data_IF_751696571437
#
_entry.id   IF_751696571437
#
_cell.length_a   1.000
_cell.length_b   1.000
_cell.length_c   1.000
_cell.angle_alpha   90.00
_cell.angle_beta   90.00
_cell.angle_gamma   90.00
#
_symmetry.space_group_name_H-M   'P 1'
#
loop_
_entity.id
_entity.type
_entity.pdbx_description
1 polymer ?
#
# COMPACT_ATOMS: atom_id res chain seq x y z
N UNK A 1 -2.90 9.13 -4.16
CA UNK A 1 -1.93 8.99 -2.96
C UNK A 1 -1.69 7.39 -3.21
N UNK A 2 -1.11 6.52 -3.29
CA UNK A 2 -0.96 5.23 -2.40
C UNK A 2 -0.77 5.14 -1.23
N UNK A 3 -1.59 4.54 -0.70
CA UNK A 3 -1.29 4.79 0.86
C UNK A 3 -1.05 3.23 1.11
N UNK A 4 -1.04 2.07 0.61
CA UNK A 4 -0.68 0.30 0.95
C UNK A 4 -0.68 -0.56 0.12
N UNK A 5 -0.44 -1.60 0.54
CA UNK A 5 0.18 -2.23 1.58
C UNK A 5 1.52 -2.37 1.20
N UNK A 6 2.09 -2.03 2.33
CA UNK A 6 4.16 -2.81 2.10
C UNK A 6 3.63 -4.36 1.30
N UNK A 7 4.42 -5.19 0.36
CA UNK A 7 4.76 -5.73 -0.11
C UNK A 7 4.13 -6.54 -1.17
N UNK A 8 2.71 -5.61 -0.96
CA UNK A 8 1.58 -6.23 -2.27
C UNK A 8 1.87 -5.70 -3.71
N UNK A 9 2.77 -5.28 -4.27
CA UNK A 9 3.61 -4.89 -5.05
C UNK A 9 2.57 -2.96 -5.89
N UNK A 10 2.77 -2.43 -4.36
CA UNK A 10 2.33 -0.46 -4.86
C UNK A 10 3.55 -0.68 -5.85
N UNK A 11 4.67 -0.38 -5.79
CA UNK A 11 5.49 -0.32 -6.96
C UNK A 11 5.36 -0.48 -8.08
N UNK A 12 4.67 -1.66 -8.55
CA UNK A 12 4.83 -1.73 -9.55
C UNK A 12 3.58 -1.27 -9.99
N UNK A 13 1.96 -1.04 -9.30
CA UNK A 13 1.51 -0.32 -9.56
C UNK A 13 1.38 1.08 -10.05
N UNK A 14 2.16 1.83 -9.23
CA UNK A 14 2.95 3.08 -9.00
C UNK A 14 3.63 3.33 -10.65
N UNK A 15 4.32 2.44 -11.16
CA UNK A 15 5.31 2.68 -12.35
C UNK A 15 3.83 2.57 -13.05
N UNK A 16 3.16 1.48 -13.50
CA UNK A 16 2.09 1.55 -14.45
C UNK A 16 0.97 2.57 -14.74
N UNK A 17 0.75 2.69 -13.51
CA UNK A 17 0.24 4.36 -13.24
C UNK A 17 0.68 5.26 -13.84
N UNK A 18 1.87 5.75 -13.91
CA UNK A 18 3.02 6.60 -14.33
C UNK A 18 3.14 6.80 -15.55
N UNK A 19 3.00 5.30 -16.53
CA UNK A 19 3.02 5.10 -17.88
C UNK A 19 2.05 5.96 -18.91
N UNK A 20 1.25 6.06 -17.53
CA UNK A 20 -0.19 6.70 -18.45
C UNK A 20 0.39 8.64 -19.07
N UNK A 21 0.14 9.28 -20.26
CA UNK A 21 0.50 10.08 -20.47
C UNK A 21 -0.14 11.60 -20.03
N UNK A 22 -1.27 11.24 -19.51
CA UNK A 22 -1.89 12.55 -18.36
C UNK A 22 -1.21 12.19 -17.02
N UNK A 23 0.01 11.63 -16.71
CA UNK A 23 0.02 11.35 -15.16
C UNK A 23 1.55 11.99 -15.02
N UNK A 24 1.78 12.94 -14.40
CA UNK A 24 2.91 13.19 -14.17
C UNK A 24 3.73 12.88 -13.40
N UNK A 25 5.09 12.03 -12.82
CA UNK A 25 5.86 11.41 -11.98
C UNK A 25 6.02 12.31 -10.99
N UNK A 26 6.10 11.83 -9.47
CA UNK A 26 6.95 12.50 -8.38
C UNK A 26 8.87 12.40 -8.82
N UNK A 27 9.31 13.56 -7.55
CA UNK A 27 11.13 12.55 -7.95
C UNK A 27 11.60 11.87 -7.45
N UNK A 28 10.77 10.80 -7.35
CA UNK A 28 11.32 9.57 -6.66
C UNK A 28 9.99 8.96 -5.66
N UNK A 29 10.21 7.75 -5.86
CA UNK A 29 9.35 6.44 -5.39
C UNK A 29 9.28 6.70 -3.20
N UNK A 30 8.50 6.40 -2.62
CA UNK A 30 8.14 6.32 -1.44
C UNK A 30 8.44 7.56 -0.61
N UNK A 31 8.15 8.48 -0.79
CA UNK A 31 8.36 10.25 -0.38
C UNK A 31 8.35 9.92 1.13
N UNK A 32 7.63 9.74 2.02
CA UNK A 32 7.47 9.22 3.60
C UNK A 32 7.54 10.36 3.78
N UNK A 33 6.65 11.63 3.45
CA UNK A 33 6.41 12.89 3.59
C UNK A 33 5.28 12.78 4.88
N UNK A 34 3.88 12.38 5.18
CA UNK A 34 2.98 12.02 5.63
C UNK A 34 3.69 11.23 7.00
N UNK A 35 4.48 10.44 7.12
CA UNK A 35 5.49 9.65 8.07
C UNK A 35 6.48 10.05 8.43
N UNK A 36 7.58 9.65 8.22
CA UNK A 36 8.57 10.32 8.95
C UNK A 36 9.70 11.58 7.98
N UNK A 37 9.31 11.99 7.01
CA UNK A 37 9.12 13.55 6.39
C UNK A 37 9.05 14.35 6.56
N UNK A 38 7.93 14.52 7.68
CA UNK A 38 6.64 15.10 7.86
C UNK A 38 7.21 17.08 8.39
N UNK A 39 8.88 16.93 9.11
CA UNK A 39 9.07 17.71 10.19
C UNK A 39 9.69 18.51 8.95
N UNK A 40 10.01 18.45 7.55
CA UNK A 40 10.82 19.05 7.11
C UNK A 40 9.55 19.87 6.44
N UNK A 41 8.66 19.74 6.08
CA UNK A 41 7.11 20.82 5.96
C UNK A 41 7.00 20.83 4.39
N UNK A 42 5.76 21.35 3.81
CA UNK A 42 5.09 21.66 2.76
C UNK A 42 5.75 22.12 1.75
N UNK A 43 6.65 22.95 2.10
CA UNK A 43 7.41 23.48 1.03
C UNK A 43 8.48 22.28 -0.14
N UNK A 44 8.95 21.95 1.12
CA UNK A 44 9.88 20.46 0.76
C UNK A 44 8.93 19.56 0.07
N UNK A 45 7.16 19.22 0.97
CA UNK A 45 7.04 18.22 0.34
C UNK A 45 6.36 18.73 -1.67
N UNK A 46 6.14 20.39 -1.45
CA UNK A 46 5.72 20.22 -2.80
C UNK A 46 6.74 20.29 -4.20
N UNK A 47 8.25 20.33 -3.45
CA UNK A 47 9.26 20.58 -4.54
C UNK A 47 8.76 19.16 -5.34
N UNK A 48 8.89 18.59 -4.43
CA UNK A 48 9.03 16.70 -5.20
C UNK A 48 8.38 16.24 -6.28
N UNK A 49 7.10 17.64 -6.82
CA UNK A 49 6.48 17.19 -7.25
C UNK A 49 6.47 18.37 -9.02
N UNK A 50 5.89 17.53 -9.84
CA UNK A 50 5.70 18.29 -11.24
C UNK A 50 5.75 19.85 -11.20
N UNK A 51 5.86 20.85 -11.76
CA UNK A 51 5.49 22.50 -11.66
C UNK A 51 4.19 22.79 -12.41
N UNK A 52 3.77 23.94 -12.03
CA UNK A 52 2.39 24.11 -12.59
C UNK A 52 2.74 24.42 -14.27
N UNK A 53 3.82 24.63 -15.07
CA UNK A 53 4.06 24.62 -16.16
C UNK A 53 4.02 22.97 -16.45
N UNK A 54 4.64 22.17 -15.84
CA UNK A 54 4.96 20.97 -16.80
C UNK A 54 3.59 20.19 -16.99
N UNK A 55 2.41 20.75 -15.71
CA UNK A 55 1.25 20.13 -15.81
C UNK A 55 0.49 21.01 -16.91
N UNK A 56 0.59 21.85 -17.01
CA UNK A 56 -0.19 23.13 -18.07
C UNK A 56 0.17 22.42 -19.53
N UNK A 57 1.66 22.15 -20.04
CA UNK A 57 2.21 21.38 -20.77
C UNK A 57 1.54 20.33 -21.40
N UNK A 58 1.30 19.18 -20.35
CA UNK A 58 0.74 18.00 -20.12
C UNK A 58 -0.67 18.43 -20.54
N UNK A 59 -1.28 18.95 -19.99
CA UNK A 59 -2.99 19.68 -20.14
C UNK A 59 -3.25 19.92 -21.23
N UNK A 60 -2.81 20.69 -22.01
CA UNK A 60 -2.69 20.65 -23.39
C UNK A 60 -2.71 20.08 -24.35
N UNK A 61 -1.80 19.29 -23.96
CA UNK A 61 -1.88 17.65 -24.93
C UNK A 61 -2.78 17.04 -24.95
N UNK A 62 -3.48 16.44 -23.36
CA UNK A 62 -4.16 15.35 -22.96
C UNK A 62 -5.76 15.74 -22.53
N UNK A 63 -5.38 17.19 -22.19
CA UNK A 63 -7.08 17.62 -21.64
C UNK A 63 -6.59 17.65 -20.02
N UNK A 64 -5.99 16.35 -19.67
CA UNK A 64 -5.91 15.77 -17.97
C UNK A 64 -4.30 15.86 -17.56
N UNK A 65 -4.28 16.27 -16.24
CA UNK A 65 -3.11 16.19 -16.01
C UNK A 65 -3.24 16.30 -14.28
N UNK A 66 -2.71 14.94 -13.90
CA UNK A 66 -2.30 14.67 -12.62
C UNK A 66 -1.40 13.97 -12.14
N UNK A 67 -0.55 14.15 -10.67
CA UNK A 67 0.47 13.82 -10.11
C UNK A 67 -0.29 12.97 -8.55
N UNK A 68 1.03 11.87 -8.94
CA UNK A 68 0.68 11.33 -7.22
C UNK A 68 2.55 11.15 -6.81
N UNK A 69 1.81 10.39 -5.53
CA UNK A 69 3.20 9.46 -4.94
C UNK A 69 2.48 7.96 -4.26
N UNK A 70 3.44 7.18 -4.26
CA UNK A 70 2.96 5.60 -3.49
C UNK A 70 4.25 5.85 -2.15
N UNK A 71 3.39 5.78 -0.98
CA UNK A 71 3.92 4.96 0.31
C UNK A 71 3.54 4.35 0.58
N UNK A 72 3.76 3.13 0.51
CA UNK A 72 2.86 1.92 1.06
C UNK A 72 2.79 1.41 2.95
N UNK A 73 3.64 2.54 3.52
CA UNK A 73 3.55 2.24 5.10
C UNK A 73 2.71 3.37 5.50
N UNK A 74 2.08 4.29 5.05
CA UNK A 74 1.20 4.87 4.79
C UNK A 74 -0.81 4.94 5.59
N UNK A 75 -1.03 3.61 5.00
CA UNK A 75 -1.87 2.83 5.83
C UNK A 75 -1.99 1.94 7.42
N UNK A 76 -0.96 1.95 7.75
CA UNK A 76 -0.58 1.54 8.89
C UNK A 76 -0.48 2.92 10.23
N UNK A 77 -0.03 3.54 9.70
CA UNK A 77 0.04 5.21 10.60
C UNK A 77 -0.86 6.09 10.83
N UNK A 78 -1.96 5.73 11.75
CA UNK A 78 -3.47 6.55 12.27
C UNK A 78 -2.91 8.11 12.22
N UNK A 79 -1.72 8.99 12.17
CA UNK A 79 -1.08 10.17 12.36
C UNK A 79 -0.98 10.62 11.13
N UNK A 80 -0.71 9.71 10.24
CA UNK A 80 -0.52 9.55 8.47
C UNK A 80 -2.30 10.19 7.99
N UNK A 81 -2.84 9.53 7.96
CA UNK A 81 -4.67 9.93 7.72
C UNK A 81 -4.77 11.08 7.97
N UNK A 82 -4.76 11.38 9.30
CA UNK A 82 -4.94 12.85 9.57
C UNK A 82 -4.50 13.94 9.22
N UNK A 83 -2.61 13.67 8.86
CA UNK A 83 -1.67 14.36 8.18
C UNK A 83 -2.44 14.54 6.84
N UNK A 84 -2.65 13.96 6.10
CA UNK A 84 -3.21 13.83 4.70
C UNK A 84 -4.93 14.53 4.26
N UNK A 85 -5.64 14.68 5.58
CA UNK A 85 -6.67 14.95 5.30
C UNK A 85 -6.88 16.51 5.17
N UNK A 86 -5.81 17.32 6.61
CA UNK A 86 -5.66 18.25 6.58
C UNK A 86 -5.02 19.17 5.66
N UNK A 87 -4.19 18.48 4.75
CA UNK A 87 -3.29 18.92 3.92
C UNK A 87 -4.10 19.05 2.07
N UNK A 88 -4.22 17.45 2.66
CA UNK A 88 -5.30 17.17 1.10
C UNK A 88 -6.61 16.37 1.24
N UNK A 89 -7.54 17.17 1.22
CA UNK A 89 -8.98 17.16 1.97
C UNK A 89 -9.39 16.19 1.12
N UNK A 90 -9.22 16.33 -0.35
CA UNK A 90 -9.77 16.05 -1.75
C UNK A 90 -9.29 14.90 -2.60
N UNK A 91 -7.68 14.39 -1.58
CA UNK A 91 -7.11 13.35 -2.54
C UNK A 91 -8.15 12.46 -2.87
N UNK A 92 -7.21 11.71 -3.88
CA UNK A 92 -7.82 9.95 -4.38
C UNK A 92 -6.63 9.29 -3.31
N UNK A 93 -7.13 8.17 -3.00
CA UNK A 93 -6.30 7.29 -2.38
C UNK A 93 -6.52 5.82 -2.96
N UNK A 94 -4.98 4.93 -2.81
CA UNK A 94 -5.67 3.83 -3.82
C UNK A 94 -5.08 2.98 -2.95
N UNK A 95 -5.72 1.83 -2.46
CA UNK A 95 -5.27 0.55 -1.33
C UNK A 95 -5.29 -0.50 -1.97
N UNK A 96 -3.78 -1.01 -2.61
CA UNK A 96 -3.56 -2.51 -2.85
C UNK A 96 -3.46 -3.43 -1.27
N UNK A 97 -4.26 -4.56 -1.52
CA UNK A 97 -3.81 -5.60 -0.67
C UNK A 97 -4.00 -6.38 -1.03
N UNK A 98 -3.27 -7.58 -0.41
CA UNK A 98 -2.56 -8.38 -0.64
C UNK A 98 -2.91 -9.95 0.03
N UNK A 99 -3.14 -10.72 -0.13
CA UNK A 99 -3.56 -12.20 1.01
C UNK A 99 -2.36 -12.05 1.88
N UNK A 100 -2.99 -11.54 2.95
CA UNK A 100 -1.89 -11.52 4.06
C UNK A 100 -1.04 -12.72 4.27
N UNK A 101 -1.09 -13.92 4.62
CA UNK A 101 -0.10 -15.24 4.47
C UNK A 101 0.77 -14.42 4.01
N UNK A 102 0.60 -14.61 2.27
CA UNK A 102 1.38 -14.31 1.30
C UNK A 102 2.50 -12.67 1.83
N UNK A 103 1.97 -11.73 2.10
CA UNK A 103 2.17 -10.56 2.12
C UNK A 103 3.10 -10.44 3.40
N UNK A 104 2.81 -11.63 4.43
CA UNK A 104 3.61 -11.49 5.75
C UNK A 104 4.94 -12.68 5.49
N UNK A 105 4.84 -13.45 4.89
CA UNK A 105 5.75 -14.35 3.97
C UNK A 105 6.83 -13.44 3.18
N UNK A 106 6.75 -12.54 2.27
CA UNK A 106 7.16 -11.86 1.50
C UNK A 106 8.01 -10.79 1.98
N UNK A 107 7.91 -10.34 2.98
CA UNK A 107 7.87 -9.78 4.22
C UNK A 107 9.35 -9.79 4.57
N UNK A 108 8.85 -11.33 5.30
CA UNK A 108 10.20 -11.92 6.17
C UNK A 108 11.51 -12.17 5.01
N UNK A 109 11.23 -12.96 4.08
CA UNK A 109 12.00 -12.88 2.95
C UNK A 109 12.82 -11.45 2.61
N UNK A 110 11.89 -10.64 2.68
CA UNK A 110 12.54 -8.75 2.42
C UNK A 110 14.10 -8.43 3.63
N UNK A 111 13.20 -9.38 4.82
CA UNK A 111 14.57 -8.58 5.86
C UNK A 111 15.24 -9.76 6.44
N UNK A 112 15.06 -10.95 6.00
CA UNK A 112 16.23 -12.07 5.50
C UNK A 112 17.43 -11.18 4.14
N UNK A 113 16.82 -11.19 3.36
CA UNK A 113 17.88 -10.91 2.42
C UNK A 113 18.77 -9.48 2.62
N UNK A 114 17.43 -8.85 3.38
CA UNK A 114 18.24 -7.47 3.70
C UNK A 114 19.46 -7.36 5.13
N UNK A 115 19.10 -8.73 5.33
CA UNK A 115 20.32 -9.24 6.99
C UNK A 115 19.61 -8.66 8.11
N UNK A 116 18.73 -8.36 8.43
CA UNK A 116 17.89 -7.52 9.77
C UNK A 116 16.78 -8.90 10.10
N UNK A 117 16.74 -9.67 9.77
CA UNK A 117 16.06 -11.15 10.44
C UNK A 117 16.77 -12.35 10.13
N UNK A 118 17.16 -13.05 11.33
CA UNK A 118 18.18 -14.05 11.44
C UNK A 118 17.29 -15.39 12.07
N UNK A 119 16.28 -14.91 12.17
CA UNK A 119 15.66 -16.35 12.90
C UNK A 119 14.29 -16.78 11.82
N UNK A 120 13.89 -18.52 11.92
CA UNK A 120 13.11 -18.80 11.17
C UNK A 120 11.64 -17.97 11.09
N UNK A 121 10.66 -18.25 9.86
CA UNK A 121 9.34 -17.65 9.71
C UNK A 121 8.77 -17.86 10.86
N UNK A 122 8.38 -19.00 11.31
CA UNK A 122 7.64 -19.81 12.59
C UNK A 122 8.51 -18.99 13.73
N UNK A 123 9.68 -18.81 13.81
CA UNK A 123 10.28 -18.29 15.29
C UNK A 123 9.68 -16.82 15.16
N UNK A 124 10.29 -15.75 14.23
CA UNK A 124 9.84 -14.42 14.04
C UNK A 124 8.62 -14.10 14.02
N UNK A 125 7.60 -15.28 13.52
CA UNK A 125 5.65 -14.92 13.91
C UNK A 125 5.37 -14.95 15.30
N UNK A 126 6.59 -16.02 16.15
CA UNK A 126 5.80 -16.16 17.46
C UNK A 126 6.21 -15.36 18.63
N UNK A 127 7.49 -14.61 17.81
CA UNK A 127 8.14 -13.31 18.50
C UNK A 127 7.03 -12.16 18.42
N UNK A 128 6.42 -12.03 17.63
CA UNK A 128 5.95 -10.65 16.72
C UNK A 128 4.60 -11.03 17.76
N UNK A 129 3.78 -12.57 17.78
CA UNK A 129 2.72 -13.01 18.41
C UNK A 129 2.82 -12.29 19.74
N UNK A 130 4.01 -12.34 20.70
CA UNK A 130 4.00 -12.15 21.90
C UNK A 130 4.30 -10.71 22.30
N UNK A 131 4.81 -9.55 21.30
CA UNK A 131 4.67 -8.33 21.30
C UNK A 131 3.44 -7.37 20.61
N UNK A 132 2.79 -8.20 19.94
CA UNK A 132 1.17 -7.78 19.70
C UNK A 132 0.66 -6.63 19.81
N UNK A 133 0.37 -6.54 20.92
CA UNK A 133 0.01 -5.14 22.20
C UNK A 133 1.07 -4.23 21.91
N UNK A 134 1.99 -4.18 22.24
CA UNK A 134 2.91 -3.44 22.25
C UNK A 134 3.29 -2.50 20.93
N UNK A 135 3.51 -3.82 19.94
CA UNK A 135 3.59 -3.52 18.76
C UNK A 135 2.36 -2.41 18.20
N UNK A 136 0.84 -2.37 18.40
CA UNK A 136 -0.49 -1.46 18.72
C UNK A 136 -0.26 -0.46 19.58
N UNK A 137 0.70 -0.30 20.24
CA UNK A 137 0.22 0.78 20.75
C UNK A 137 1.53 2.04 20.87
N UNK A 138 2.74 0.74 20.17
CA UNK A 138 4.14 1.82 19.40
C UNK A 138 3.48 2.75 18.01
N UNK A 139 2.43 1.72 17.47
CA UNK A 139 2.01 2.70 16.11
C UNK A 139 1.23 4.33 16.14
N UNK A 140 0.57 4.18 17.53
CA UNK A 140 -0.38 4.74 17.63
C UNK A 140 0.67 6.19 18.36
N UNK A 141 1.80 6.08 18.62
CA UNK A 141 2.90 6.93 19.63
C UNK A 141 3.93 7.57 18.50
N UNK A 142 3.99 7.42 16.87
CA UNK A 142 5.04 7.84 15.94
C UNK A 142 6.06 6.80 16.00
N UNK A 143 6.10 5.49 16.35
CA UNK A 143 7.74 5.01 16.76
C UNK A 143 8.52 4.43 15.66
N UNK A 144 9.27 4.96 15.96
CA UNK A 144 10.33 3.78 15.60
C UNK A 144 10.41 2.88 15.03
N UNK A 145 11.13 3.22 12.62
CA UNK A 145 11.06 2.61 11.75
C UNK A 145 11.82 0.73 12.28
N UNK A 146 12.21 0.69 13.51
CA UNK A 146 12.75 -0.69 13.27
C UNK A 146 11.67 -1.94 13.93
N UNK A 147 10.85 -1.40 14.95
CA UNK A 147 9.74 -2.25 15.15
C UNK A 147 8.69 -2.30 14.20
N UNK A 148 8.55 -1.43 13.41
CA UNK A 148 7.59 -1.45 12.08
C UNK A 148 8.29 -2.21 11.10
N UNK A 149 9.92 -2.70 10.62
CA UNK A 149 10.21 -3.30 9.50
C UNK A 149 9.89 -4.95 10.02
N UNK A 150 9.80 -5.15 11.23
CA UNK A 150 10.10 -6.34 12.05
C UNK A 150 8.39 -7.05 12.18
N UNK A 151 7.63 -6.27 11.62
CA UNK A 151 5.88 -6.47 11.83
C UNK A 151 5.72 -7.23 11.00
N UNK A 152 5.59 -8.73 10.76
CA UNK A 152 4.83 -9.44 9.51
C UNK A 152 3.42 -10.11 10.03
N UNK A 153 2.89 -9.78 10.91
CA UNK A 153 1.89 -10.14 11.08
C UNK A 153 1.03 -9.29 11.29
N UNK A 154 1.01 -8.22 11.95
CA UNK A 154 0.13 -6.77 12.19
C UNK A 154 -0.20 -6.17 11.23
N UNK A 155 1.07 -5.92 10.07
CA UNK A 155 0.52 -4.94 8.77
C UNK A 155 -0.61 -6.03 8.35
N UNK A 156 -0.94 -7.00 8.10
CA UNK A 156 -1.88 -7.99 8.16
C UNK A 156 -3.22 -8.06 8.49
N UNK A 157 -3.63 -7.41 9.40
CA UNK A 157 -4.92 -6.87 10.11
C UNK A 157 -5.29 -5.83 9.42
N UNK A 158 -5.43 -5.73 7.87
CA UNK A 158 -6.03 -4.72 7.21
C UNK A 158 -7.69 -4.36 8.02
N UNK A 159 -8.51 -4.95 8.36
CA UNK A 159 -9.58 -3.77 8.70
C UNK A 159 -9.41 -3.09 10.22
N UNK A 160 -8.65 -3.12 10.93
CA UNK A 160 -8.24 -1.87 11.71
C UNK A 160 -7.37 -0.80 10.95
N UNK A 161 -6.61 -1.13 10.47
CA UNK A 161 -6.09 -0.20 9.24
C UNK A 161 -6.80 0.68 8.31
N UNK A 162 -7.86 -0.02 8.06
CA UNK A 162 -8.73 0.72 6.59
C UNK A 162 -9.84 1.47 7.35
N UNK A 163 -10.32 0.82 8.58
CA UNK A 163 -11.53 1.33 9.34
C UNK A 163 -10.55 3.46 10.12
N UNK A 164 -9.50 3.31 10.06
CA UNK A 164 -9.25 4.54 10.69
C UNK A 164 -9.33 5.33 9.43
N UNK A 165 -8.89 4.97 8.34
CA UNK A 165 -9.21 5.38 7.18
C UNK A 165 -10.30 5.91 6.85
N UNK A 166 -11.36 5.16 6.81
CA UNK A 166 -12.71 5.60 6.07
C UNK A 166 -13.77 6.25 7.71
N UNK A 167 -13.08 6.51 8.69
CA UNK A 167 -13.62 7.56 9.69
C UNK A 167 -13.20 8.59 9.33
N UNK A 168 -11.82 9.36 8.62
CA UNK A 168 -11.49 10.54 7.97
C UNK A 168 -12.15 10.66 6.87
N UNK A 169 -11.62 9.82 5.71
CA UNK A 169 -12.57 9.98 4.02
C UNK A 169 -13.58 9.39 3.88
N UNK A 170 -14.14 9.89 2.58
CA UNK A 170 -15.50 9.34 2.54
C UNK A 170 -15.03 8.00 1.06
N UNK A 171 -15.55 7.08 1.20
CA UNK A 171 -15.38 5.95 0.47
C UNK A 171 -15.31 6.07 -0.95
N UNK A 172 -15.63 7.15 -1.49
CA UNK A 172 -15.62 7.47 -2.99
C UNK A 172 -14.49 8.30 -3.60
N UNK A 173 -13.74 8.40 -2.05
CA UNK A 173 -12.04 8.90 -2.27
C UNK A 173 -10.99 7.64 -2.26
N UNK A 174 -11.37 6.42 -1.83
CA UNK A 174 -11.09 5.26 -2.19
C UNK A 174 -11.02 4.41 -3.12
N UNK A 175 -10.28 3.69 -3.58
CA UNK A 175 -10.36 2.44 -4.41
C UNK A 175 -9.46 1.66 -4.05
N UNK A 176 -9.91 0.35 -3.82
CA UNK A 176 -9.52 -0.70 -3.30
C UNK A 176 -9.43 -2.25 -3.98
N UNK A 177 -8.09 -2.24 -4.00
CA UNK A 177 -7.85 -3.64 -5.33
C UNK A 177 -7.39 -4.50 -4.69
N UNK A 178 -7.07 -5.52 -5.04
CA UNK A 178 -6.19 -7.10 -4.36
C UNK A 178 -5.11 -7.31 -5.80
N UNK A 179 -4.10 -7.36 -5.03
CA UNK A 179 -3.28 -7.81 -6.11
C UNK A 179 -3.17 -9.23 -7.01
N UNK A 180 -4.26 -9.83 -6.26
CA UNK A 180 -4.16 -11.49 -7.20
C UNK A 180 -5.07 -10.84 -8.43
N UNK A 181 -6.18 -9.86 -8.33
CA UNK A 181 -6.93 -9.05 -9.41
C UNK A 181 -5.99 -8.42 -10.41
N UNK A 182 -4.96 -7.39 -9.58
CA UNK A 182 -4.08 -6.80 -10.78
C UNK A 182 -3.02 -7.82 -11.51
N UNK A 183 -2.87 -8.82 -10.73
CA UNK A 183 -1.75 -10.29 -11.55
C UNK A 183 -2.71 -10.72 -12.59
N UNK A 184 -4.06 -11.17 -11.96
CA UNK A 184 -4.78 -11.96 -13.13
C UNK A 184 -5.29 -10.77 -14.07
N UNK A 185 -5.78 -10.21 -13.94
CA UNK A 185 -6.65 -9.05 -14.85
C UNK A 185 -5.85 -7.27 -15.06
N UNK A 186 -4.38 -7.21 -15.58
CA UNK A 186 -4.18 -5.99 -14.99
C UNK A 186 -4.62 -4.65 -16.05
N UNK A 187 -4.79 -5.21 -17.03
CA UNK A 187 -5.54 -3.94 -17.47
C UNK A 187 -6.83 -3.57 -17.15
N UNK A 188 -7.93 -4.55 -17.21
CA UNK A 188 -8.93 -4.22 -16.17
C UNK A 188 -8.97 -3.27 -15.11
N UNK A 189 -7.89 -3.92 -14.17
CA UNK A 189 -7.45 -3.20 -12.94
C UNK A 189 -7.28 -1.88 -13.14
N UNK A 190 -6.09 -1.30 -13.85
CA UNK A 190 -6.11 -0.22 -14.40
C UNK A 190 -7.05 0.65 -14.74
N UNK A 191 -7.73 0.00 -15.72
CA UNK A 191 -8.62 0.90 -16.08
C UNK A 191 -10.27 1.07 -15.11
N UNK A 192 -9.86 0.16 -14.28
CA UNK A 192 -10.91 0.68 -13.02
C UNK A 192 -10.65 1.80 -11.85
N UNK A 193 -9.19 1.74 -12.18
CA UNK A 193 -7.68 3.17 -11.70
C UNK A 193 -8.48 4.34 -12.04
N UNK A 194 -8.08 4.08 -13.73
CA UNK A 194 -8.22 5.51 -14.23
C UNK A 194 -9.22 6.02 -14.31
N UNK A 195 -10.54 5.38 -14.49
CA UNK A 195 -12.04 5.73 -13.68
C UNK A 195 -12.08 6.37 -12.74
N UNK A 196 -11.42 5.65 -11.78
CA UNK A 196 -11.47 6.25 -10.82
C UNK A 196 -10.63 7.57 -10.04
N UNK A 197 -9.57 7.64 -11.07
CA UNK A 197 -8.66 8.99 -10.96
C UNK A 197 -9.67 10.13 -11.79
N UNK A 198 -10.42 9.76 -13.29
CA UNK A 198 -10.95 10.42 -13.83
C UNK A 198 -10.08 10.68 -14.76
N UNK A 199 -8.92 9.81 -15.58
CA UNK A 199 -8.66 10.22 -16.52
C UNK A 199 -8.90 9.39 -17.84
N UNK A 200 -8.43 9.38 -18.95
CA UNK A 200 -8.93 8.12 -20.27
C UNK A 200 -8.38 7.17 -20.03
N UNK A 201 -9.22 6.25 -20.36
CA UNK A 201 -8.67 4.70 -20.51
C UNK A 201 -7.84 4.20 -21.66
N UNK A 202 -7.20 5.19 -22.40
CA UNK A 202 -6.63 4.97 -23.84
C UNK A 202 -5.08 4.73 -23.69
N UNK A 203 -4.47 3.92 -22.03
CA UNK A 203 -3.28 3.39 -22.37
C UNK A 203 -3.00 2.32 -22.10
N UNK A 204 -2.64 1.44 -22.66
CA UNK A 204 -2.47 -0.49 -22.97
C UNK A 204 -1.12 -0.58 -22.04
N UNK A 205 -1.59 -1.70 -20.88
CA UNK A 205 -0.51 -2.21 -20.16
C UNK A 205 0.72 -2.46 -21.10
N UNK A 206 2.09 -2.10 -20.85
CA UNK A 206 2.92 -2.94 -21.44
C UNK A 206 3.85 -4.05 -20.00
N UNK A 207 3.26 -4.98 -19.83
CA UNK A 207 3.69 -5.80 -19.11
C UNK A 207 5.03 -5.74 -18.83
N UNK A 208 5.98 -4.56 -17.76
CA UNK A 208 7.31 -5.41 -17.43
C UNK A 208 7.63 -6.99 -16.82
N UNK A 209 8.36 -7.59 -17.21
CA UNK A 209 8.56 -8.93 -16.25
C UNK A 209 9.33 -8.95 -15.21
N UNK A 210 8.76 -7.71 -14.03
CA UNK A 210 9.54 -7.80 -13.16
C UNK A 210 9.89 -9.41 -12.25
N UNK A 211 11.37 -9.24 -11.80
CA UNK A 211 11.87 -10.44 -11.07
C UNK A 211 11.07 -10.88 -9.74
N UNK A 212 9.88 -11.85 -9.80
CA UNK A 212 9.60 -12.39 -9.11
C UNK A 212 10.78 -12.89 -8.10
N UNK A 213 10.94 -12.32 -7.05
CA UNK A 213 11.62 -12.95 -5.75
C UNK A 213 11.43 -14.19 -5.80
N UNK A 214 12.12 -15.47 -6.00
CA UNK A 214 12.03 -16.56 -5.40
C UNK A 214 12.55 -17.14 -4.16
N UNK A 215 11.38 -17.88 -3.66
CA UNK A 215 11.95 -18.06 -2.46
C UNK A 215 10.86 -19.42 -1.92
N UNK A 216 11.69 -20.37 -0.73
CA UNK A 216 10.89 -21.68 -0.58
C UNK A 216 9.18 -21.21 -0.12
N UNK A 217 8.39 -22.88 -0.59
CA UNK A 217 7.14 -22.35 -0.05
C UNK A 217 7.06 -22.39 1.51
N UNK A 218 6.06 -21.75 1.80
CA UNK A 218 5.96 -21.65 3.32
C UNK A 218 5.38 -23.21 3.70
N UNK A 219 5.16 -23.47 5.05
CA UNK A 219 5.32 -24.91 5.42
C UNK A 219 3.36 -24.74 5.39
N UNK A 220 2.79 -25.67 5.00
CA UNK A 220 1.11 -25.57 5.23
C UNK A 220 0.74 -25.15 6.45
N UNK A 221 1.21 -26.00 7.45
CA UNK A 221 1.06 -25.62 8.93
C UNK A 221 0.70 -24.43 9.32
N UNK A 222 2.06 -23.95 8.76
CA UNK A 222 2.37 -22.05 9.05
C UNK A 222 0.83 -21.68 8.29
N UNK A 223 1.01 -22.02 7.05
CA UNK A 223 0.11 -21.10 6.32
C UNK A 223 -1.54 -21.35 7.08
N UNK A 224 -1.55 -22.52 7.55
CA UNK A 224 -3.32 -22.93 7.83
C UNK A 224 -3.18 -22.05 9.20
N UNK A 225 -2.33 -22.33 10.40
CA UNK A 225 -2.32 -21.16 11.06
C UNK A 225 -2.44 -19.90 10.74
N UNK A 226 -2.00 -19.09 9.99
CA UNK A 226 -1.96 -17.59 9.23
C UNK A 226 -3.47 -17.32 9.32
N UNK A 227 -3.55 -18.60 8.30
CA UNK A 227 -5.27 -18.43 7.78
C UNK A 227 -6.31 -18.31 8.87
N UNK A 228 -6.39 -18.95 9.96
CA UNK A 228 -7.15 -18.98 10.67
C UNK A 228 -7.24 -17.51 11.93
N UNK A 229 -5.71 -17.40 11.83
CA UNK A 229 -5.25 -16.00 12.78
C UNK A 229 -6.19 -14.54 11.98
N UNK A 230 -6.24 -14.69 10.48
CA UNK A 230 -6.66 -13.49 9.92
C UNK A 230 -8.28 -13.72 9.72
N UNK A 231 -8.82 -15.05 10.01
CA UNK A 231 -10.06 -15.05 9.28
C UNK A 231 -11.00 -14.16 9.26
N UNK A 232 -10.82 -13.68 11.08
CA UNK A 232 -12.13 -12.57 11.67
C UNK A 232 -11.94 -11.14 10.92
N UNK A 233 -10.07 -10.83 10.96
CA UNK A 233 -10.34 -9.32 10.31
C UNK A 233 -10.43 -9.45 8.96
N UNK A 234 -10.19 -10.51 8.43
CA UNK A 234 -10.88 -10.71 7.01
C UNK A 234 -12.32 -10.53 6.77
N UNK A 235 -13.07 -11.65 7.61
CA UNK A 235 -14.78 -10.98 7.34
C UNK A 235 -14.85 -9.73 7.96
N UNK A 236 -14.32 -9.15 8.92
CA UNK A 236 -14.46 -7.76 8.83
C UNK A 236 -14.10 -6.63 7.88
N UNK A 237 -12.94 -7.23 7.40
CA UNK A 237 -12.25 -5.86 6.25
C UNK A 237 -13.46 -6.59 4.78
N UNK A 238 -14.24 -7.27 4.32
CA UNK A 238 -15.02 -7.78 3.51
C UNK A 238 -16.32 -7.22 3.95
N UNK A 239 -16.60 -7.29 4.72
CA UNK A 239 -17.88 -6.68 5.40
C UNK A 239 -18.17 -4.94 4.53
N UNK A 240 -16.78 -4.94 5.30
CA UNK A 240 -16.66 -3.00 5.34
C UNK A 240 -16.84 -2.55 3.96
N UNK A 241 -15.71 -3.21 3.06
CA UNK A 241 -15.06 -2.91 1.51
C UNK A 241 -16.56 -3.27 0.94
N UNK A 242 -17.76 -3.96 0.88
CA UNK A 242 -18.27 -4.99 -0.05
C UNK A 242 -17.81 -6.22 -0.60
N UNK A 243 -16.93 -6.58 -0.74
CA UNK A 243 -16.14 -7.19 -1.37
C UNK A 243 -15.26 -8.62 -0.89
N UNK A 244 -15.45 -9.52 -1.48
CA UNK A 244 -14.31 -10.65 -0.92
C UNK A 244 -13.35 -10.82 -1.71
N UNK A 245 -12.07 -11.43 -0.82
CA UNK A 245 -10.85 -11.72 -1.78
C UNK A 245 -10.79 -13.57 -1.06
N UNK A 246 -10.27 -14.29 -2.14
CA UNK A 246 -9.91 -15.65 -2.45
C UNK A 246 -8.72 -15.66 -1.54
N UNK A 247 -8.37 -15.53 -0.17
CA UNK A 247 -7.57 -15.41 1.07
C UNK A 247 -7.28 -16.96 2.31
N UNK A 248 -8.21 -17.90 1.40
CA UNK A 248 -8.35 -19.21 2.57
C UNK A 248 -7.88 -20.31 1.60
N UNK A 249 -6.88 -20.04 1.12
CA UNK A 249 -6.12 -20.75 -0.14
C UNK A 249 -4.73 -21.03 0.35
#
# INVERSE_FOLDING_TARGET
>A
IIIGTVRSGTTSLYYNICQHECVLTAAYDELGFFDSNYHLGLNWYRSLFPTLFSKWVVKQKTQFAITGEDTPFYIWNPLVAKRILKILPNIKLIVLFRNPVDRAYSNYHLAVREGSENLSFEDAIQVELKNLDKINDNIKQDVNKYAIARSYIAKGFYADQLKIWLELFRFEQLIIISTEDLESNPQKTLDNIYDFLKIPKNHVLIPEKQKIASYPKIKDETRKFLIDLYKKSNAELFTMIGQTFDWDK
#
